data_IF_454089977070
#
_entry.id   IF_454089977070
#
_cell.length_a   1.000
_cell.length_b   1.000
_cell.length_c   1.000
_cell.angle_alpha   90.00
_cell.angle_beta   90.00
_cell.angle_gamma   90.00
#
_symmetry.space_group_name_H-M   'P 1'
#
loop_
_entity.id
_entity.type
_entity.pdbx_description
1 polymer ?
#
# COMPACT_ATOMS: atom_id res chain seq x y z
N UNK A 1 17.90 8.81 19.56
CA UNK A 1 17.62 9.56 20.45
C UNK A 1 17.96 10.95 19.74
N UNK A 2 19.53 11.01 19.34
CA UNK A 2 19.94 12.51 18.55
C UNK A 2 19.41 12.36 17.73
N UNK A 3 19.04 11.68 16.40
CA UNK A 3 18.59 12.05 15.31
C UNK A 3 17.13 12.44 15.07
N UNK A 4 16.36 11.77 16.31
CA UNK A 4 14.55 12.52 16.31
C UNK A 4 14.74 14.05 16.94
N UNK A 5 15.52 14.21 17.70
CA UNK A 5 16.35 15.18 18.29
C UNK A 5 15.95 16.46 17.09
N UNK A 6 17.00 15.98 15.92
CA UNK A 6 17.32 17.17 14.82
C UNK A 6 15.78 17.11 13.58
N UNK A 7 15.24 16.34 13.70
CA UNK A 7 14.04 16.13 13.01
C UNK A 7 12.41 16.89 13.35
N UNK A 8 12.89 16.43 14.71
CA UNK A 8 10.99 16.38 15.11
C UNK A 8 11.59 17.31 16.58
N UNK A 9 12.18 17.85 16.92
CA UNK A 9 12.23 18.53 18.06
C UNK A 9 12.38 20.17 18.05
N UNK A 10 11.70 20.80 18.30
CA UNK A 10 11.71 22.30 18.07
C UNK A 10 12.99 22.61 19.05
N UNK A 11 14.61 22.27 18.35
CA UNK A 11 15.48 23.18 18.16
C UNK A 11 16.17 23.90 17.35
N UNK A 12 16.68 24.96 17.05
CA UNK A 12 17.12 26.27 16.05
C UNK A 12 17.88 25.15 15.10
N UNK A 13 18.16 24.13 15.18
CA UNK A 13 19.04 22.61 14.22
C UNK A 13 17.38 21.84 13.86
N UNK A 14 16.28 22.11 13.97
CA UNK A 14 15.05 21.57 13.07
C UNK A 14 15.04 21.66 11.88
N UNK A 15 15.35 20.48 11.09
CA UNK A 15 14.67 21.21 9.40
C UNK A 15 13.53 21.80 9.10
N UNK A 16 12.51 21.15 9.90
CA UNK A 16 11.44 22.40 9.43
C UNK A 16 11.50 23.66 10.03
N UNK A 17 12.09 23.88 10.84
CA UNK A 17 12.34 25.79 11.07
C UNK A 17 13.60 26.03 9.85
N UNK A 18 13.73 25.37 9.24
CA UNK A 18 14.75 25.68 8.09
C UNK A 18 14.08 26.42 6.70
N UNK A 19 14.34 27.73 6.20
CA UNK A 19 14.09 28.54 4.85
C UNK A 19 13.37 26.98 3.70
N UNK A 20 12.61 26.56 3.08
CA UNK A 20 12.47 26.42 2.50
C UNK A 20 12.95 25.72 0.91
N UNK A 21 14.27 26.91 1.11
CA UNK A 21 14.86 27.22 -0.29
C UNK A 21 15.95 26.27 -0.31
N UNK A 22 16.40 25.69 -1.30
CA UNK A 22 17.26 24.43 -1.96
C UNK A 22 18.79 24.61 -0.78
N UNK A 23 19.11 25.92 -1.22
CA UNK A 23 20.40 26.59 -0.66
C UNK A 23 20.43 26.09 0.78
N UNK A 24 19.45 26.72 1.42
CA UNK A 24 19.50 26.26 2.89
C UNK A 24 19.36 24.48 3.02
N UNK A 25 18.92 24.10 2.74
CA UNK A 25 18.30 22.53 2.62
C UNK A 25 20.00 21.88 2.48
N UNK A 26 20.70 22.56 1.48
CA UNK A 26 22.22 21.58 1.19
C UNK A 26 22.93 22.13 2.12
N UNK A 27 22.76 23.16 2.83
CA UNK A 27 23.53 23.56 3.99
C UNK A 27 23.86 22.75 5.15
N UNK A 28 22.10 22.17 5.55
CA UNK A 28 22.02 20.97 6.40
C UNK A 28 22.57 19.83 5.85
N UNK A 29 21.93 19.00 5.04
CA UNK A 29 23.32 18.16 3.84
C UNK A 29 24.90 18.02 4.16
N UNK A 30 25.48 19.21 4.20
CA UNK A 30 26.57 19.07 4.69
C UNK A 30 27.23 18.91 5.64
N UNK A 31 26.25 19.11 7.02
CA UNK A 31 26.40 18.69 8.09
C UNK A 31 26.05 17.30 8.15
N UNK A 32 25.33 16.60 7.73
CA UNK A 32 25.15 15.21 7.61
C UNK A 32 26.26 14.50 6.98
N UNK A 33 26.35 15.06 5.99
CA UNK A 33 27.80 14.17 5.30
C UNK A 33 29.10 14.21 5.89
N UNK A 34 29.28 15.70 6.50
CA UNK A 34 30.56 15.20 7.68
C UNK A 34 30.49 14.56 9.16
N UNK A 35 29.41 14.60 9.30
CA UNK A 35 28.78 13.35 10.43
C UNK A 35 28.86 12.36 10.39
N UNK A 36 28.41 11.47 9.72
CA UNK A 36 28.26 9.90 8.70
C UNK A 36 29.94 9.61 8.69
N UNK A 37 30.83 10.46 7.99
CA UNK A 37 32.00 10.51 7.52
C UNK A 37 33.01 10.09 8.59
N UNK A 38 32.87 11.00 9.43
CA UNK A 38 33.00 10.65 10.75
C UNK A 38 32.66 9.58 11.95
N UNK A 39 31.37 9.72 11.65
CA UNK A 39 31.00 8.21 13.15
C UNK A 39 30.36 7.39 12.13
N UNK A 40 30.91 5.87 11.47
CA UNK A 40 30.19 5.20 10.67
C UNK A 40 28.94 4.46 11.56
N UNK A 41 28.61 4.26 12.61
CA UNK A 41 27.57 4.00 13.18
C UNK A 41 26.44 4.67 13.21
N UNK A 42 26.39 6.12 12.73
CA UNK A 42 25.33 6.88 12.49
C UNK A 42 24.34 6.83 11.64
N UNK A 43 24.96 5.89 10.31
CA UNK A 43 24.21 5.34 9.56
C UNK A 43 23.63 4.49 9.55
N UNK A 44 23.67 3.56 10.31
CA UNK A 44 22.40 2.86 10.42
C UNK A 44 21.29 3.18 11.41
N UNK A 45 21.81 3.69 12.82
CA UNK A 45 21.11 4.74 13.64
C UNK A 45 19.87 5.67 12.57
N UNK A 46 20.50 6.48 11.31
CA UNK A 46 19.58 7.34 10.42
C UNK A 46 18.91 6.75 9.77
N UNK A 47 19.41 5.42 9.62
CA UNK A 47 18.21 4.84 8.33
C UNK A 47 17.20 4.05 9.63
N UNK A 48 17.09 3.42 10.64
CA UNK A 48 16.53 3.33 11.02
C UNK A 48 15.20 4.62 11.94
N UNK A 49 15.86 5.54 12.22
CA UNK A 49 15.01 6.95 12.74
C UNK A 49 14.42 7.63 11.10
N UNK A 50 15.13 7.47 9.99
CA UNK A 50 14.48 7.57 8.82
C UNK A 50 13.33 7.06 8.45
N UNK A 51 13.05 5.30 8.55
CA UNK A 51 11.87 4.80 8.69
C UNK A 51 10.95 4.75 9.71
N UNK A 52 11.27 5.40 10.65
CA UNK A 52 10.13 5.81 11.73
C UNK A 52 9.70 7.08 11.48
N UNK A 53 9.85 8.15 11.03
CA UNK A 53 9.61 8.95 10.48
C UNK A 53 9.33 9.17 9.37
N UNK A 54 9.20 8.52 8.20
CA UNK A 54 8.35 8.51 7.55
C UNK A 54 7.18 7.37 7.69
N UNK A 55 6.99 6.56 8.38
CA UNK A 55 6.00 5.92 8.91
C UNK A 55 5.04 6.83 9.64
N UNK A 56 5.43 7.47 9.97
CA UNK A 56 4.02 9.17 10.56
C UNK A 56 4.17 10.01 9.16
N UNK A 57 4.41 9.98 8.31
CA UNK A 57 4.24 11.08 7.40
C UNK A 57 2.86 11.64 7.40
N UNK A 58 2.00 11.03 8.25
CA UNK A 58 0.59 11.78 8.07
C UNK A 58 0.22 12.52 9.24
N UNK A 59 1.48 12.60 10.08
CA UNK A 59 1.54 13.57 11.24
C UNK A 59 1.93 15.07 11.04
N UNK A 60 2.21 15.05 10.03
CA UNK A 60 3.37 16.48 9.38
C UNK A 60 2.43 17.38 8.51
N UNK A 61 2.21 18.65 8.48
CA UNK A 61 1.30 19.36 7.84
C UNK A 61 2.32 19.43 6.44
N UNK A 62 1.63 20.03 5.08
CA UNK A 62 2.00 20.48 4.35
C UNK A 62 3.47 20.77 3.67
N UNK A 63 3.57 21.79 4.14
CA UNK A 63 5.36 22.19 4.70
C UNK A 63 6.31 21.68 4.62
N UNK A 64 5.69 20.64 6.21
CA UNK A 64 6.82 19.83 6.68
C UNK A 64 6.93 18.66 5.94
N UNK A 65 6.40 17.73 5.24
CA UNK A 65 6.16 17.04 4.14
C UNK A 65 6.84 17.21 3.05
N UNK A 66 7.22 18.37 2.28
CA UNK A 66 7.92 19.44 1.68
C UNK A 66 9.29 19.29 1.59
N UNK A 67 9.63 19.82 2.53
CA UNK A 67 10.83 20.19 3.40
C UNK A 67 11.36 18.65 3.83
N UNK A 68 10.84 17.67 4.27
CA UNK A 68 10.98 15.88 4.81
C UNK A 68 11.46 15.16 3.23
N UNK A 69 10.30 15.64 2.20
CA UNK A 69 10.52 15.04 0.39
C UNK A 69 11.87 15.57 0.06
N UNK A 70 12.11 16.72 0.53
CA UNK A 70 13.58 17.25 -0.33
C UNK A 70 14.76 16.97 0.13
N UNK A 71 14.40 16.86 1.75
CA UNK A 71 16.10 16.58 2.32
C UNK A 71 16.09 14.74 2.71
N UNK A 72 14.62 13.57 2.30
CA UNK A 72 15.40 12.70 2.26
C UNK A 72 15.84 12.44 0.84
N UNK A 73 15.10 13.21 -0.76
CA UNK A 73 16.26 13.11 -1.82
C UNK A 73 17.12 13.57 -1.56
N UNK A 74 18.08 14.55 -1.07
CA UNK A 74 19.17 14.87 -1.05
C UNK A 74 20.31 13.56 -0.30
N UNK A 75 19.74 13.58 0.78
CA UNK A 75 20.37 11.85 1.92
C UNK A 75 20.37 10.65 1.04
N UNK A 76 19.34 10.29 0.72
CA UNK A 76 19.58 9.20 -0.58
C UNK A 76 20.87 9.64 -1.95
N UNK A 77 20.73 10.62 -2.46
CA UNK A 77 21.52 10.87 -3.29
C UNK A 77 23.09 11.17 -3.13
N UNK A 78 23.04 11.27 -2.01
CA UNK A 78 24.59 11.48 -1.57
C UNK A 78 25.09 10.66 -0.76
N UNK A 79 23.56 9.22 -0.52
CA UNK A 79 24.68 7.79 0.03
C UNK A 79 24.31 8.02 1.75
N UNK A 80 23.70 9.02 2.22
CA UNK A 80 23.68 9.17 4.15
C UNK A 80 22.75 8.36 4.30
N UNK A 81 21.09 7.76 3.15
CA UNK A 81 20.35 7.23 3.47
C UNK A 81 19.98 5.65 2.38
N UNK A 82 19.80 4.97 2.62
CA UNK A 82 19.49 3.92 1.45
C UNK A 82 18.05 4.50 0.74
N UNK A 83 18.05 4.09 -0.29
CA UNK A 83 16.73 4.38 -0.76
C UNK A 83 15.37 3.23 0.17
N UNK A 84 15.93 2.20 0.38
CA UNK A 84 14.94 1.15 1.13
C UNK A 84 14.09 1.84 2.06
N UNK A 85 14.46 3.03 2.65
CA UNK A 85 13.55 3.73 3.79
C UNK A 85 12.05 3.91 3.01
N UNK A 86 12.13 4.29 1.57
CA UNK A 86 10.83 4.82 1.33
C UNK A 86 9.98 3.82 0.95
N UNK A 87 10.16 2.40 1.06
CA UNK A 87 9.24 1.04 1.24
C UNK A 87 8.43 1.49 2.37
N UNK A 88 8.62 2.24 3.35
CA UNK A 88 7.79 2.06 4.79
C UNK A 88 6.51 3.53 3.89
N UNK A 89 6.80 4.24 2.98
CA UNK A 89 5.50 5.11 2.14
C UNK A 89 4.19 3.82 1.43
N UNK A 90 4.93 2.72 0.49
CA UNK A 90 4.29 1.43 0.44
C UNK A 90 3.25 0.83 1.52
N UNK A 91 4.20 0.79 2.55
CA UNK A 91 3.10 0.24 3.86
C UNK A 91 2.25 0.95 3.96
N UNK A 92 2.29 2.67 4.08
CA UNK A 92 1.21 3.37 4.33
C UNK A 92 -0.02 3.38 3.47
N UNK A 93 0.19 3.42 2.00
CA UNK A 93 -1.07 3.19 0.93
C UNK A 93 -1.05 1.99 1.12
N UNK A 94 -0.99 0.53 1.82
CA UNK A 94 -1.31 -0.71 1.60
C UNK A 94 -2.26 -0.65 3.10
N UNK A 95 -1.54 -0.11 3.40
CA UNK A 95 -2.81 0.00 5.35
C UNK A 95 -3.88 1.29 4.74
N UNK A 96 -3.40 1.88 4.18
CA UNK A 96 -4.71 3.28 4.18
C UNK A 96 -5.98 2.26 2.87
N UNK A 97 -5.57 1.62 2.17
CA UNK A 97 -6.66 0.89 1.21
C UNK A 97 -7.28 -0.27 2.58
N UNK A 98 -6.65 -0.69 3.44
CA UNK A 98 -7.63 -1.32 4.50
C UNK A 98 -8.23 -1.03 5.52
N UNK A 99 -7.96 0.35 5.79
CA UNK A 99 -9.07 1.24 6.34
C UNK A 99 -10.01 1.94 5.36
N UNK A 100 -9.72 2.24 4.42
CA UNK A 100 -11.01 2.30 3.58
C UNK A 100 -12.08 1.07 3.96
N UNK A 101 -11.55 0.12 3.22
CA UNK A 101 -12.34 -0.92 3.22
C UNK A 101 -13.07 -1.24 4.69
N UNK A 102 -12.23 -0.96 5.77
CA UNK A 102 -13.08 -1.44 7.26
C UNK A 102 -14.33 -0.47 7.45
N UNK A 103 -13.71 0.76 6.49
CA UNK A 103 -14.93 1.95 6.92
C UNK A 103 -15.91 1.91 5.95
N UNK A 104 -15.37 1.55 4.55
CA UNK A 104 -16.88 1.09 3.70
C UNK A 104 -17.79 0.10 3.98
N UNK A 105 -17.29 -0.94 4.44
CA UNK A 105 -17.77 -2.26 4.87
C UNK A 105 -18.83 -1.87 6.32
N UNK A 106 -18.53 -1.20 6.94
CA UNK A 106 -18.65 -0.99 8.34
C UNK A 106 -19.96 0.08 8.45
N UNK A 107 -20.04 1.31 7.38
CA UNK A 107 -21.36 1.87 7.08
C UNK A 107 -22.54 0.74 6.46
N UNK A 108 -22.64 -0.28 6.57
CA UNK A 108 -23.49 -0.77 5.95
C UNK A 108 -24.33 -2.00 7.01
N UNK A 109 -25.57 -1.93 6.86
CA UNK A 109 -26.38 -3.10 7.73
C UNK A 109 -26.64 -4.41 6.86
N UNK A 110 -25.73 -5.27 6.91
CA UNK A 110 -25.89 -6.13 6.23
C UNK A 110 -27.32 -6.98 6.08
N UNK A 111 -27.71 -7.50 5.01
CA UNK A 111 -29.11 -8.56 4.89
C UNK A 111 -28.30 -10.10 5.43
N UNK A 112 -29.28 -10.18 6.24
CA UNK A 112 -28.95 -12.08 6.72
C UNK A 112 -29.56 -13.18 5.79
N UNK A 113 -30.52 -12.66 4.60
CA UNK A 113 -30.46 -13.68 3.46
C UNK A 113 -29.34 -13.88 2.21
N UNK A 114 -28.85 -14.72 2.25
CA UNK A 114 -27.83 -14.40 1.76
C UNK A 114 -27.36 -14.46 0.16
N UNK A 115 -28.81 -14.10 -0.55
CA UNK A 115 -28.76 -13.71 -2.31
C UNK A 115 -29.13 -12.47 -2.07
N UNK A 116 -29.74 -11.95 -1.12
CA UNK A 116 -29.99 -10.58 -1.40
C UNK A 116 -29.04 -9.73 -0.77
N UNK A 117 -27.75 -10.08 0.45
CA UNK A 117 -26.78 -9.33 0.61
C UNK A 117 -25.51 -9.64 -0.49
N UNK A 118 -25.86 -10.83 -1.46
CA UNK A 118 -24.68 -10.57 -2.34
C UNK A 118 -24.87 -9.33 -3.19
N UNK A 119 -26.33 -9.14 -3.53
CA UNK A 119 -26.35 -8.15 -4.78
C UNK A 119 -26.27 -6.70 -4.14
N UNK A 120 -26.14 -6.81 -2.86
CA UNK A 120 -26.62 -5.25 -1.85
C UNK A 120 -25.00 -5.28 -1.56
N UNK A 121 -23.94 -6.22 -1.45
CA UNK A 121 -22.79 -5.95 -1.36
C UNK A 121 -22.21 -5.47 -2.33
N UNK A 122 -22.29 -6.21 -4.07
CA UNK A 122 -21.59 -5.96 -5.19
C UNK A 122 -22.62 -4.25 -5.66
N UNK A 123 -23.75 -3.99 -5.28
CA UNK A 123 -24.32 -2.83 -5.73
C UNK A 123 -23.15 -1.52 -4.96
N UNK A 124 -23.46 -1.54 -3.50
CA UNK A 124 -22.39 -1.12 -2.78
C UNK A 124 -21.18 -0.89 -2.97
N UNK A 125 -20.27 -1.56 -2.92
CA UNK A 125 -18.70 -1.88 -3.45
C UNK A 125 -18.35 -0.86 -4.92
N UNK A 126 -19.62 -1.34 -5.68
CA UNK A 126 -19.62 -1.04 -7.31
C UNK A 126 -19.32 0.70 -7.24
N UNK A 127 -19.95 1.72 -6.25
CA UNK A 127 -20.11 2.87 -6.11
C UNK A 127 -18.55 3.25 -5.72
N UNK A 128 -17.73 2.50 -4.94
CA UNK A 128 -16.40 2.51 -3.96
C UNK A 128 -15.52 2.29 -4.85
N UNK A 129 -15.50 1.75 -5.92
CA UNK A 129 -14.14 1.24 -6.55
C UNK A 129 -13.62 2.35 -7.43
N UNK A 130 -13.87 3.67 -7.89
CA UNK A 130 -13.03 4.38 -8.05
C UNK A 130 -12.68 5.08 -6.80
N UNK A 131 -12.59 4.72 -5.62
CA UNK A 131 -12.11 5.43 -4.70
C UNK A 131 -10.99 4.22 -4.13
N UNK A 132 -11.09 2.99 -4.43
CA UNK A 132 -9.97 1.76 -4.35
C UNK A 132 -8.89 1.73 -5.28
N UNK A 133 -9.51 2.23 -6.26
CA UNK A 133 -8.87 2.38 -7.43
C UNK A 133 -7.25 3.20 -7.61
N UNK A 134 -7.92 4.59 -7.29
CA UNK A 134 -6.95 5.36 -6.64
C UNK A 134 -6.09 5.04 -5.42
N UNK A 135 -5.54 3.98 -4.93
CA UNK A 135 -4.67 3.61 -3.63
C UNK A 135 -4.32 1.94 -4.23
N UNK A 136 -4.55 1.66 -5.51
CA UNK A 136 -4.06 0.37 -6.26
C UNK A 136 -3.65 0.34 -7.49
N UNK A 137 -3.75 1.58 -7.68
CA UNK A 137 -3.14 1.80 -9.31
C UNK A 137 -1.75 1.42 -9.54
N UNK A 138 -0.89 2.08 -8.47
CA UNK A 138 0.33 2.37 -8.24
C UNK A 138 1.18 1.22 -7.43
N UNK A 139 0.07 -0.04 -7.03
CA UNK A 139 1.15 -0.20 -5.98
C UNK A 139 0.26 -1.79 -5.76
N UNK A 140 0.95 -2.76 -6.46
CA UNK A 140 0.56 -4.57 -6.17
C UNK A 140 0.32 -4.86 -5.00
N UNK A 141 1.05 -4.19 -4.15
CA UNK A 141 0.94 -4.78 -2.20
C UNK A 141 -0.31 -4.30 -1.72
N UNK A 142 -0.76 -3.06 -2.59
CA UNK A 142 -2.18 -2.34 -1.63
C UNK A 142 -3.19 -3.22 -2.27
N UNK A 143 -2.63 -3.77 -3.26
CA UNK A 143 -4.19 -4.37 -4.18
C UNK A 143 -3.92 -6.09 -3.62
N UNK A 144 -2.73 -6.88 -2.76
CA UNK A 144 -2.74 -7.56 -2.17
C UNK A 144 -3.53 -7.37 -1.29
N UNK A 145 -3.48 -6.16 -0.21
CA UNK A 145 -3.91 -6.41 1.11
C UNK A 145 -5.45 -5.82 0.95
N UNK A 146 -5.79 -5.59 -0.31
CA UNK A 146 -7.34 -5.09 -0.29
C UNK A 146 -7.73 -7.16 -0.73
N UNK A 147 -7.30 -7.63 -1.20
CA UNK A 147 -7.55 -9.13 -1.20
C UNK A 147 -7.60 -9.48 -0.50
N UNK A 148 -6.52 -9.81 0.70
CA UNK A 148 -6.56 -10.29 1.96
C UNK A 148 -7.76 -9.84 2.82
N UNK A 149 -7.82 -8.31 2.99
CA UNK A 149 -9.20 -7.84 3.50
C UNK A 149 -10.51 -8.56 3.43
N UNK A 150 -10.72 -8.40 1.96
CA UNK A 150 -11.64 -9.23 1.49
C UNK A 150 -12.02 -10.50 1.87
N UNK A 151 -10.90 -11.44 1.90
CA UNK A 151 -10.88 -12.31 2.77
C UNK A 151 -11.75 -13.15 3.80
N UNK A 152 -10.29 -12.24 4.52
CA UNK A 152 -10.77 -12.46 5.52
C UNK A 152 -11.93 -11.51 6.59
N UNK A 153 -12.49 -10.92 5.62
CA UNK A 153 -14.19 -9.93 6.03
C UNK A 153 -15.42 -11.13 5.75
N UNK A 154 -14.86 -11.76 4.46
CA UNK A 154 -16.01 -12.67 3.91
C UNK A 154 -16.06 -14.01 4.67
N UNK A 155 -15.13 -14.55 5.59
CA UNK A 155 -14.37 -15.74 6.10
C UNK A 155 -15.04 -15.00 7.50
N UNK A 156 -15.17 -13.96 8.19
CA UNK A 156 -15.73 -13.68 9.54
C UNK A 156 -17.41 -13.58 9.49
N UNK A 157 -17.43 -13.01 8.45
CA UNK A 157 -19.26 -12.83 7.67
C UNK A 157 -19.50 -14.00 6.83
N UNK A 158 -20.55 -15.11 7.82
CA UNK A 158 -20.83 -16.13 7.34
C UNK A 158 -21.41 -15.46 5.89
N UNK A 159 -22.29 -14.76 5.99
CA UNK A 159 -23.45 -14.53 4.78
C UNK A 159 -22.83 -14.20 3.60
N UNK A 160 -21.59 -13.34 3.84
CA UNK A 160 -20.84 -12.89 2.92
C UNK A 160 -19.82 -14.12 1.97
N UNK A 161 -19.43 -15.72 2.65
CA UNK A 161 -18.77 -16.72 2.08
C UNK A 161 -18.97 -16.96 0.82
N UNK A 162 -20.18 -16.81 0.02
CA UNK A 162 -20.00 -17.00 -1.10
C UNK A 162 -20.46 -16.02 -2.02
N UNK A 163 -19.95 -14.56 -1.45
CA UNK A 163 -19.83 -13.30 -2.12
C UNK A 163 -18.41 -13.00 -2.36
N UNK A 164 -17.42 -13.57 -2.25
CA UNK A 164 -16.04 -13.34 -2.15
C UNK A 164 -15.67 -13.13 -3.70
N UNK A 165 -15.68 -14.52 -4.38
CA UNK A 165 -15.35 -14.87 -5.87
C UNK A 165 -16.02 -13.62 -6.47
N UNK A 166 -17.76 -12.97 -6.15
CA UNK A 166 -18.14 -12.07 -6.60
C UNK A 166 -17.71 -10.48 -6.82
N UNK A 167 -17.09 -9.97 -5.40
CA UNK A 167 -16.33 -9.35 -4.69
C UNK A 167 -14.84 -8.93 -5.70
N UNK A 168 -14.10 -10.17 -6.07
CA UNK A 168 -12.86 -10.12 -6.57
C UNK A 168 -13.27 -9.59 -8.39
N UNK A 169 -14.09 -10.58 -8.59
CA UNK A 169 -14.47 -10.40 -10.17
C UNK A 169 -14.64 -8.75 -10.09
N UNK A 170 -15.51 -8.42 -9.39
CA UNK A 170 -16.05 -6.58 -9.58
C UNK A 170 -15.13 -5.85 -9.53
N UNK A 171 -13.44 -6.38 -8.94
CA UNK A 171 -12.55 -5.61 -9.04
C UNK A 171 -11.88 -5.93 -9.72
N UNK A 172 -11.86 -7.12 -10.26
CA UNK A 172 -11.03 -7.21 -11.60
C UNK A 172 -11.29 -6.64 -12.75
N UNK A 173 -12.93 -6.53 -13.00
CA UNK A 173 -13.56 -5.67 -13.95
C UNK A 173 -13.94 -4.31 -13.59
N UNK A 174 -13.14 -3.88 -12.86
CA UNK A 174 -13.08 -1.99 -12.56
C UNK A 174 -11.75 -1.74 -12.09
N UNK A 175 -10.40 -2.95 -12.72
CA UNK A 175 -9.28 -2.39 -12.45
C UNK A 175 -8.73 -1.87 -11.25
N UNK A 176 -9.45 -2.57 -10.05
CA UNK A 176 -9.65 -2.26 -8.85
C UNK A 176 -7.92 -3.26 -8.25
N UNK A 177 -8.47 -4.73 -8.93
CA UNK A 177 -7.09 -5.80 -8.66
C UNK A 177 -6.67 -6.34 -9.80
N UNK A 178 -5.62 -5.90 -10.32
CA UNK A 178 -5.08 -6.76 -11.17
C UNK A 178 -4.75 -8.54 -11.77
N UNK A 179 -4.45 -9.13 -12.60
CA UNK A 179 -4.74 -10.52 -12.81
C UNK A 179 -3.45 -10.97 -11.75
N UNK A 180 -2.68 -9.83 -11.89
CA UNK A 180 -1.30 -10.55 -11.44
C UNK A 180 -1.34 -10.95 -9.81
N UNK A 181 -1.96 -9.81 -9.36
CA UNK A 181 -2.00 -10.15 -7.97
C UNK A 181 -3.09 -11.41 -7.81
N UNK A 182 -4.14 -11.38 -8.43
CA UNK A 182 -5.40 -12.62 -8.44
C UNK A 182 -4.39 -14.08 -8.40
N UNK A 183 -3.70 -14.06 -9.51
CA UNK A 183 -2.79 -15.45 -9.52
C UNK A 183 -1.44 -15.44 -8.59
N UNK A 184 -1.25 -14.35 -8.17
CA UNK A 184 -0.41 -14.56 -6.83
C UNK A 184 -1.18 -14.40 -5.79
N UNK A 185 -2.16 -14.47 -5.31
CA UNK A 185 -2.89 -14.46 -4.18
C UNK A 185 -3.25 -16.06 -3.96
N UNK A 186 -3.48 -16.41 -5.38
CA UNK A 186 -4.26 -17.97 -5.36
C UNK A 186 -3.16 -18.52 -4.82
N UNK A 187 -1.65 -18.59 -5.66
CA UNK A 187 -0.37 -19.63 -5.75
C UNK A 187 -0.26 -19.37 -4.18
N UNK A 188 0.57 -18.26 -3.32
CA UNK A 188 0.96 -18.10 -2.45
C UNK A 188 0.38 -17.04 -1.54
N UNK A 189 0.22 -16.46 -1.72
CA UNK A 189 -0.10 -14.54 -1.39
C UNK A 189 -1.60 -14.71 -0.43
N UNK A 190 -2.16 -15.59 -0.16
CA UNK A 190 -4.19 -15.97 0.39
C UNK A 190 -3.45 -16.46 1.91
N UNK A 191 -4.35 -15.57 2.94
CA UNK A 191 -4.66 -15.88 4.07
C UNK A 191 -4.89 -17.72 4.38
N UNK A 192 -4.80 -17.57 5.57
CA UNK A 192 -5.19 -18.87 6.12
C UNK A 192 -6.62 -18.72 6.75
N UNK A 193 -6.96 -17.90 6.80
CA UNK A 193 -8.72 -17.50 6.96
C UNK A 193 -9.43 -18.34 5.67
N UNK A 194 -10.27 -19.54 5.93
CA UNK A 194 -10.89 -19.80 4.55
C UNK A 194 -10.07 -20.48 3.75
N UNK A 195 -8.97 -20.60 3.94
CA UNK A 195 -8.27 -20.89 2.43
C UNK A 195 -8.44 -22.06 1.73
N UNK A 196 -9.24 -23.10 2.58
CA UNK A 196 -9.68 -24.34 1.30
C UNK A 196 -10.85 -24.29 0.33
N UNK A 197 -11.55 -23.59 1.11
CA UNK A 197 -13.18 -23.05 0.58
C UNK A 197 -12.90 -22.12 -0.29
N UNK A 198 -12.02 -20.56 -0.17
CA UNK A 198 -11.97 -19.61 -0.78
C UNK A 198 -11.38 -19.50 -2.10
N UNK A 199 -9.93 -20.32 -2.19
CA UNK A 199 -9.39 -21.41 -3.51
C UNK A 199 -10.11 -22.30 -4.01
N UNK A 200 -11.33 -23.09 -3.80
CA UNK A 200 -11.97 -23.80 -4.31
C UNK A 200 -12.86 -23.16 -5.25
N UNK A 201 -13.17 -22.07 -4.55
CA UNK A 201 -14.44 -21.26 -5.16
C UNK A 201 -14.02 -20.26 -6.23
N UNK A 202 -12.58 -19.92 -6.29
CA UNK A 202 -11.77 -19.00 -7.17
C UNK A 202 -11.44 -20.25 -8.64
N UNK A 203 -11.13 -21.54 -8.18
CA UNK A 203 -10.22 -22.40 -9.21
C UNK A 203 -10.97 -21.70 -10.23
N UNK A 204 -11.93 -21.95 -10.73
CA UNK A 204 -12.45 -21.32 -12.37
C UNK A 204 -12.35 -20.16 -13.08
N UNK A 205 -12.38 -19.29 -12.24
CA UNK A 205 -12.10 -17.67 -12.71
C UNK A 205 -10.49 -17.84 -12.85
N UNK A 206 -9.09 -18.19 -11.90
CA UNK A 206 -8.19 -18.60 -12.62
C UNK A 206 -8.11 -19.34 -13.35
N UNK A 207 -8.29 -20.46 -13.46
CA UNK A 207 -8.21 -21.39 -14.94
C UNK A 207 -8.75 -20.17 -16.04
N UNK A 208 -9.65 -19.31 -15.84
CA UNK A 208 -10.18 -18.80 -16.77
C UNK A 208 -9.47 -17.64 -17.13
N UNK A 209 -8.50 -16.86 -16.26
CA UNK A 209 -7.12 -16.23 -16.19
C UNK A 209 -6.34 -16.31 -17.05
N UNK A 210 -5.90 -18.02 -16.36
CA UNK A 210 -5.13 -18.09 -17.22
C UNK A 210 -5.29 -18.77 -18.87
N UNK A 211 -6.08 -18.86 -19.38
CA UNK A 211 -6.64 -19.09 -20.65
C UNK A 211 -7.03 -18.18 -21.28
N UNK A 212 -7.05 -17.37 -21.01
CA UNK A 212 -7.14 -16.21 -21.79
C UNK A 212 -5.79 -15.62 -22.20
N UNK A 213 -5.08 -15.59 -20.94
CA UNK A 213 -3.32 -14.99 -21.52
C UNK A 213 -2.70 -15.74 -22.63
N UNK A 214 -3.04 -17.32 -22.54
CA UNK A 214 -2.17 -18.76 -23.53
C UNK A 214 -3.41 -17.88 -25.20
N UNK A 215 -4.19 -17.47 -24.99
CA UNK A 215 -5.17 -17.15 -26.76
C UNK A 215 -4.49 -16.26 -26.66
N UNK A 216 -3.58 -15.25 -25.94
CA UNK A 216 -3.23 -13.85 -26.79
C UNK A 216 -1.99 -13.55 -26.97
N UNK A 217 -1.04 -14.38 -26.41
CA UNK A 217 -0.09 -14.65 -27.09
C UNK A 217 0.09 -15.79 -28.08
N UNK A 218 -0.85 -16.49 -28.49
CA UNK A 218 -0.37 -17.67 -29.34
C UNK A 218 -1.27 -16.49 -30.18
N UNK A 219 -1.36 -15.62 -30.71
CA UNK A 219 -2.16 -14.88 -31.93
C UNK A 219 -1.14 -13.73 -32.49
N UNK A 220 -0.11 -13.97 -32.09
CA UNK A 220 0.88 -12.57 -32.50
C UNK A 220 2.07 -13.19 -33.35
N UNK A 221 2.19 -14.62 -33.33
CA UNK A 221 2.96 -15.22 -34.85
C UNK A 221 2.49 -15.66 -35.84
N UNK A 222 1.50 -14.69 -36.30
CA UNK A 222 0.79 -15.02 -37.93
C UNK A 222 0.62 -13.79 -38.48
N UNK A 223 1.41 -12.79 -38.36
CA UNK A 223 1.35 -11.70 -39.74
C UNK A 223 2.84 -11.46 -40.09
#
# INVERSE_FOLDING_TARGET
MYFSLFIVCKTTACIFEAQEDMQSLKNFEQVFIKLMRRYKYLEKMFDEEMKKVLVFIKGFNETERIKLARMTALWITNGSVPPTVLQVLINVTSSLVGQIWSTVMAQVEWNKKEELVAEQALKHLKQFTPLFGAFTDTAPRAELALMLKVQEFCYENMNLMRVFQKIILLFYKTDVISEEVILKWYKEGHSIKGKIMFLEQMKKFVEWLQSAEEESESGEEED
#
